data_IF_772771264253
#
_entry.id   IF_772771264253
#
_cell.length_a   1.000
_cell.length_b   1.000
_cell.length_c   1.000
_cell.angle_alpha   90.00
_cell.angle_beta   90.00
_cell.angle_gamma   90.00
#
_symmetry.space_group_name_H-M   'P 1'
#
loop_
_entity.id
_entity.type
_entity.pdbx_description
1 polymer ?
#
# COMPACT_ATOMS: atom_id res chain seq x y z
N UNK A 1 -2.78 -16.88 -2.32
CA UNK A 1 -2.40 -16.57 -0.68
C UNK A 1 -3.73 -15.63 -0.25
N UNK A 2 -4.36 -16.11 0.74
CA UNK A 2 -5.66 -15.19 2.11
C UNK A 2 -5.04 -14.17 2.53
N UNK A 3 -5.00 -13.47 2.06
CA UNK A 3 -4.68 -11.82 3.15
C UNK A 3 -6.35 -10.67 3.47
N UNK A 4 -6.37 -10.89 4.95
CA UNK A 4 -7.47 -9.95 5.54
C UNK A 4 -6.75 -9.18 5.91
N UNK A 5 -7.86 -8.47 6.63
CA UNK A 5 -7.87 -7.59 7.98
C UNK A 5 -8.11 -7.92 8.94
N UNK A 6 -9.15 -9.05 8.88
CA UNK A 6 -9.89 -9.66 9.36
C UNK A 6 -9.25 -10.87 10.70
N UNK A 7 -9.32 -10.56 12.34
CA UNK A 7 -8.29 -12.20 12.66
C UNK A 7 -8.76 -13.38 12.68
N UNK A 8 -9.87 -13.65 11.87
CA UNK A 8 -10.24 -14.70 11.28
C UNK A 8 -10.92 -14.89 9.71
N UNK A 9 -10.42 -16.11 9.37
CA UNK A 9 -11.83 -17.00 7.99
C UNK A 9 -12.58 -17.49 8.56
N UNK A 10 -13.51 -17.32 8.09
CA UNK A 10 -14.86 -18.06 8.22
C UNK A 10 -14.68 -19.40 7.03
N UNK A 11 -15.11 -20.22 7.87
CA UNK A 11 -15.10 -22.11 7.42
C UNK A 11 -13.70 -22.79 7.65
N UNK A 12 -12.75 -21.64 8.42
CA UNK A 12 -11.47 -22.51 8.48
C UNK A 12 -10.92 -21.72 9.46
N UNK A 13 -9.84 -23.36 10.18
CA UNK A 13 -9.53 -23.14 11.18
C UNK A 13 -7.71 -23.19 11.39
N UNK A 14 -7.17 -21.90 12.09
CA UNK A 14 -6.25 -21.91 11.99
C UNK A 14 -5.01 -22.62 13.08
N UNK A 15 -4.39 -23.48 12.10
CA UNK A 15 -3.60 -24.74 12.34
C UNK A 15 -2.19 -24.34 13.18
N UNK A 16 -1.63 -23.24 12.77
CA UNK A 16 -0.69 -22.26 13.26
C UNK A 16 -0.26 -20.98 13.23
N UNK A 17 0.11 -20.28 14.35
CA UNK A 17 0.76 -19.23 14.09
C UNK A 17 1.90 -18.85 14.12
N UNK A 18 2.54 -17.81 13.68
CA UNK A 18 3.81 -17.86 13.16
C UNK A 18 3.92 -16.57 13.77
N UNK A 19 5.59 -15.84 13.44
CA UNK A 19 5.61 -14.50 14.08
C UNK A 19 5.29 -13.52 13.37
N UNK A 20 4.67 -12.26 14.12
CA UNK A 20 4.30 -11.36 13.16
C UNK A 20 5.39 -10.72 12.51
N UNK A 21 4.60 -10.07 11.12
CA UNK A 21 5.96 -9.71 9.87
C UNK A 21 5.47 -8.28 9.94
N UNK A 22 6.27 -7.23 9.29
CA UNK A 22 5.94 -6.10 8.69
C UNK A 22 6.78 -5.54 7.87
N UNK A 23 6.66 -4.90 6.73
CA UNK A 23 7.19 -4.44 5.87
C UNK A 23 6.65 -2.72 5.25
N UNK A 24 8.08 -2.13 5.79
CA UNK A 24 7.81 -0.92 5.31
C UNK A 24 8.67 -0.18 4.16
N UNK A 25 8.00 0.72 3.29
CA UNK A 25 8.31 1.45 2.40
C UNK A 25 8.70 2.86 2.26
N UNK A 26 9.54 3.15 2.12
CA UNK A 26 9.86 4.47 2.13
C UNK A 26 10.08 5.46 0.78
N UNK A 27 9.29 6.37 0.71
CA UNK A 27 9.12 7.29 -1.04
C UNK A 27 10.56 8.35 -0.81
N UNK A 28 11.49 8.18 -1.27
CA UNK A 28 12.27 9.36 -1.87
C UNK A 28 11.63 10.93 -2.44
N UNK A 29 12.50 12.16 -2.35
CA UNK A 29 11.85 13.30 -2.43
C UNK A 29 11.50 13.19 -3.75
N UNK A 30 12.46 13.14 -5.20
CA UNK A 30 12.03 12.69 -6.43
C UNK A 30 10.46 12.48 -6.88
N UNK A 31 9.82 11.66 -6.25
CA UNK A 31 8.73 10.94 -6.11
C UNK A 31 7.74 12.47 -6.09
N UNK A 32 7.80 12.80 -4.94
CA UNK A 32 6.96 14.36 -4.44
C UNK A 32 7.88 15.11 -5.30
N UNK A 33 8.62 15.56 -6.04
CA UNK A 33 8.47 16.04 -7.03
C UNK A 33 7.92 15.68 -8.39
N UNK A 34 7.82 14.92 -8.46
CA UNK A 34 6.89 14.28 -9.71
C UNK A 34 5.27 14.54 -9.34
N UNK A 35 4.74 14.47 -8.20
CA UNK A 35 4.08 14.96 -7.79
C UNK A 35 3.50 16.21 -7.62
N UNK A 36 4.28 16.92 -7.10
CA UNK A 36 4.67 18.93 -7.28
C UNK A 36 4.99 18.82 -8.56
N UNK A 37 5.23 18.63 -9.25
CA UNK A 37 4.90 19.22 -11.35
C UNK A 37 3.56 19.09 -11.31
N UNK A 38 2.83 17.92 -10.98
CA UNK A 38 1.31 17.55 -11.16
C UNK A 38 0.64 18.22 -10.53
N UNK A 39 0.49 19.07 -9.40
CA UNK A 39 0.03 20.02 -8.88
C UNK A 39 -0.96 21.28 -9.53
N UNK A 40 0.00 21.65 -10.78
CA UNK A 40 -0.88 23.17 -11.71
C UNK A 40 -2.36 22.87 -12.06
N UNK A 41 -2.56 21.13 -12.09
CA UNK A 41 -3.52 21.28 -12.81
C UNK A 41 -4.76 20.93 -11.94
N UNK A 42 -4.38 20.86 -10.57
CA UNK A 42 -5.41 20.03 -9.50
C UNK A 42 -6.28 20.89 -8.63
N UNK A 43 -7.07 21.85 -8.71
CA UNK A 43 -8.32 22.23 -7.79
C UNK A 43 -9.22 21.52 -8.19
N UNK A 44 -9.05 20.20 -7.00
CA UNK A 44 -10.74 19.33 -6.66
C UNK A 44 -10.69 18.03 -6.65
N UNK A 45 -10.07 17.49 -5.34
CA UNK A 45 -10.29 16.21 -4.86
C UNK A 45 -9.69 14.97 -4.67
N UNK A 46 -9.01 14.67 -6.18
CA UNK A 46 -7.79 13.52 -6.63
C UNK A 46 -6.86 13.41 -7.31
N UNK A 47 -6.04 13.50 -6.79
CA UNK A 47 -4.77 13.95 -8.03
C UNK A 47 -4.66 12.26 -8.25
N UNK A 48 -4.61 11.85 -9.64
CA UNK A 48 -4.59 10.38 -9.91
C UNK A 48 -2.82 10.27 -9.91
N UNK A 49 -1.99 11.83 -9.91
CA UNK A 49 -1.11 11.12 -9.83
C UNK A 49 -0.06 10.57 -8.34
N UNK A 50 -0.91 11.49 -7.57
CA UNK A 50 -0.51 10.83 -6.35
C UNK A 50 -1.12 9.82 -6.24
N UNK A 51 -2.80 9.38 -6.77
CA UNK A 51 -3.49 7.99 -6.14
C UNK A 51 -2.42 6.50 -6.78
N UNK A 52 -1.86 6.95 -8.05
CA UNK A 52 -1.15 5.63 -8.51
C UNK A 52 -0.22 5.55 -8.10
N UNK A 53 0.67 6.46 -7.37
CA UNK A 53 2.52 6.12 -6.43
C UNK A 53 1.73 5.86 -5.08
N UNK A 54 0.75 5.93 -4.56
CA UNK A 54 0.02 5.56 -3.46
C UNK A 54 -0.62 3.93 -3.84
N UNK A 55 -0.67 3.98 -4.67
CA UNK A 55 -1.28 2.38 -5.01
C UNK A 55 0.06 1.35 -5.25
N UNK A 56 0.94 2.08 -5.94
CA UNK A 56 2.24 1.36 -6.26
C UNK A 56 2.69 0.90 -4.96
N UNK A 57 2.99 1.92 -4.04
CA UNK A 57 3.47 1.41 -2.95
C UNK A 57 2.49 0.34 -1.83
N UNK A 58 1.57 0.16 -1.73
CA UNK A 58 0.60 -0.37 -1.38
C UNK A 58 1.05 -1.97 -1.76
N UNK A 59 0.57 -2.05 -3.05
CA UNK A 59 1.39 -2.75 -3.57
C UNK A 59 2.59 -4.14 -3.51
N UNK A 60 3.67 -2.91 -3.43
CA UNK A 60 4.72 -3.31 -3.11
C UNK A 60 5.20 -3.61 -1.68
N UNK A 61 4.75 -3.20 -0.78
CA UNK A 61 4.43 -3.24 0.99
C UNK A 61 3.83 -4.72 0.80
N UNK A 62 2.58 -4.96 -0.08
CA UNK A 62 1.97 -6.22 0.03
C UNK A 62 2.52 -7.37 -0.38
N UNK A 63 3.38 -7.52 -1.57
CA UNK A 63 4.13 -8.13 -2.25
C UNK A 63 5.05 -8.51 -1.38
N UNK A 64 6.30 -7.28 -0.69
CA UNK A 64 7.21 -8.21 0.29
C UNK A 64 6.74 -9.22 1.96
N UNK A 65 5.17 -8.78 2.01
CA UNK A 65 4.96 -9.46 3.06
C UNK A 65 4.24 -10.98 2.52
N UNK A 66 4.16 -11.10 1.25
CA UNK A 66 3.73 -12.39 0.46
C UNK A 66 5.10 -13.14 0.96
#
# INVERSE_FOLDING_TARGET
>A
MIVTTTNSIEGREISRYNDPIAANVVIGANIFSEIGASYVDFFGGRSTSYEKKMHEMYKRVTETLR
#
